data_IF_729722684022
#
_entry.id   IF_729722684022
#
_cell.length_a   1.000
_cell.length_b   1.000
_cell.length_c   1.000
_cell.angle_alpha   90.00
_cell.angle_beta   90.00
_cell.angle_gamma   90.00
#
_symmetry.space_group_name_H-M   'P 1'
#
loop_
_entity.id
_entity.type
_entity.pdbx_description
1 polymer ?
#
# COMPACT_ATOMS: atom_id res chain seq x y z
N UNK A 1 27.73 -22.64 15.51
CA UNK A 1 26.27 -23.18 14.59
C UNK A 1 25.71 -21.92 14.80
N UNK A 2 24.69 -21.93 13.68
CA UNK A 2 23.13 -21.24 13.41
C UNK A 2 22.40 -20.85 14.82
N UNK A 3 22.31 -21.74 15.57
CA UNK A 3 21.98 -21.75 16.72
C UNK A 3 22.60 -20.89 17.95
N UNK A 4 24.22 -20.92 18.11
CA UNK A 4 25.36 -20.00 18.93
C UNK A 4 24.66 -18.62 18.39
N UNK A 5 24.66 -18.66 16.89
CA UNK A 5 24.38 -16.87 16.51
C UNK A 5 23.23 -16.32 17.37
N UNK A 6 22.31 -17.17 17.00
CA UNK A 6 20.73 -16.88 17.30
C UNK A 6 20.54 -16.38 19.08
N UNK A 7 21.38 -17.55 20.00
CA UNK A 7 21.32 -17.55 21.46
C UNK A 7 22.55 -16.35 21.92
N UNK A 8 23.38 -15.81 21.13
CA UNK A 8 24.06 -14.59 21.26
C UNK A 8 23.33 -13.20 21.50
N UNK A 9 22.55 -13.49 19.97
CA UNK A 9 21.36 -12.27 19.59
C UNK A 9 20.44 -12.35 20.41
N UNK A 10 20.09 -12.88 21.34
CA UNK A 10 18.69 -13.47 22.61
C UNK A 10 19.60 -12.42 23.59
N UNK A 11 20.72 -13.12 24.01
CA UNK A 11 21.80 -12.55 25.52
C UNK A 11 22.14 -11.00 24.77
N UNK A 12 22.25 -10.56 24.33
CA UNK A 12 22.16 -9.14 23.59
C UNK A 12 21.21 -8.48 23.41
N UNK A 13 20.22 -9.17 22.90
CA UNK A 13 18.87 -8.24 23.18
C UNK A 13 18.09 -7.84 24.84
N UNK A 14 18.64 -9.14 25.68
CA UNK A 14 17.81 -8.76 27.12
C UNK A 14 18.87 -8.72 28.24
N UNK A 15 20.43 -7.93 27.22
CA UNK A 15 21.77 -6.90 27.79
C UNK A 15 21.10 -5.53 27.80
N UNK A 16 20.23 -5.22 26.65
CA UNK A 16 20.02 -3.88 26.25
C UNK A 16 18.69 -3.53 27.17
N UNK A 17 17.72 -4.49 27.21
CA UNK A 17 16.34 -4.50 27.94
C UNK A 17 16.49 -4.24 29.55
N UNK A 18 18.01 -4.37 30.01
CA UNK A 18 18.57 -4.09 31.70
C UNK A 18 19.04 -2.74 31.00
N UNK A 19 20.05 -2.63 30.55
CA UNK A 19 20.09 -0.90 29.97
C UNK A 19 18.98 -0.05 29.91
N UNK A 20 17.95 -0.17 29.31
CA UNK A 20 16.97 0.70 29.54
C UNK A 20 16.11 0.73 30.43
N UNK A 21 15.93 -0.24 31.10
CA UNK A 21 15.30 -0.32 32.67
C UNK A 21 16.47 0.44 33.46
N UNK A 22 17.25 0.74 33.41
CA UNK A 22 18.15 1.35 34.03
C UNK A 22 18.77 2.76 33.52
N UNK A 23 17.88 2.95 32.59
CA UNK A 23 17.64 4.22 32.28
C UNK A 23 16.40 5.29 32.78
N UNK A 24 15.14 4.48 32.66
CA UNK A 24 13.71 4.86 33.28
C UNK A 24 14.18 4.56 34.86
N UNK A 25 15.10 4.41 35.19
CA UNK A 25 15.07 4.34 36.97
C UNK A 25 16.09 5.75 37.37
N UNK A 26 17.14 5.82 36.43
CA UNK A 26 17.77 7.14 37.09
C UNK A 26 17.77 7.76 35.62
N UNK A 27 17.42 9.12 35.61
CA UNK A 27 17.50 10.51 34.90
C UNK A 27 16.85 11.46 35.33
N UNK A 28 17.24 12.69 35.84
CA UNK A 28 16.99 14.05 35.94
C UNK A 28 17.88 14.54 34.35
N UNK A 29 17.07 14.79 33.23
CA UNK A 29 17.40 15.26 31.91
C UNK A 29 18.90 15.78 31.54
N UNK A 30 19.18 16.09 32.52
CA UNK A 30 20.23 17.59 31.95
C UNK A 30 21.76 17.40 32.37
N UNK A 31 21.94 15.81 32.70
CA UNK A 31 23.62 15.87 33.34
C UNK A 31 24.44 15.17 31.97
N UNK A 32 25.20 15.76 32.10
CA UNK A 32 26.33 15.15 30.71
C UNK A 32 26.57 13.82 30.51
N UNK A 33 26.49 13.23 31.67
CA UNK A 33 26.49 11.76 31.98
C UNK A 33 25.46 11.12 31.02
N UNK A 34 24.34 11.63 31.18
CA UNK A 34 23.11 11.15 30.09
C UNK A 34 23.12 10.91 28.50
N UNK A 35 24.13 12.68 28.81
CA UNK A 35 24.64 12.28 27.19
C UNK A 35 25.55 11.20 26.55
N UNK A 36 26.35 11.28 27.18
CA UNK A 36 27.37 10.39 26.85
C UNK A 36 26.90 9.02 27.17
N UNK A 37 26.17 8.61 27.99
CA UNK A 37 25.04 7.48 27.65
C UNK A 37 24.63 6.95 26.49
N UNK A 38 23.97 8.07 25.61
CA UNK A 38 23.05 8.12 24.86
C UNK A 38 23.85 8.03 23.32
N UNK A 39 25.44 8.16 23.82
CA UNK A 39 26.50 8.39 22.27
C UNK A 39 26.55 6.90 22.35
N UNK A 40 26.67 6.58 24.17
CA UNK A 40 27.48 4.95 24.04
C UNK A 40 26.21 3.45 23.15
N UNK A 41 25.01 4.18 23.48
CA UNK A 41 23.71 3.73 23.13
C UNK A 41 23.91 3.43 21.88
N UNK A 42 23.91 4.49 20.89
CA UNK A 42 24.54 4.76 19.46
C UNK A 42 25.63 3.85 18.73
N UNK A 43 26.28 3.76 19.42
CA UNK A 43 27.47 3.09 18.83
C UNK A 43 27.37 1.46 19.16
N UNK A 44 26.55 0.98 19.92
CA UNK A 44 26.21 0.05 19.98
C UNK A 44 25.73 -0.53 19.25
N UNK A 45 24.28 0.52 18.83
CA UNK A 45 23.30 -0.03 18.01
C UNK A 45 24.09 0.20 16.21
N UNK A 46 25.02 0.82 15.66
CA UNK A 46 25.67 0.82 14.87
C UNK A 46 26.19 -1.19 14.55
N UNK A 47 27.09 -1.08 15.49
CA UNK A 47 27.44 -2.43 16.10
C UNK A 47 26.62 -3.64 15.56
N UNK A 48 25.78 -3.63 16.00
CA UNK A 48 24.13 -4.39 15.65
C UNK A 48 23.86 -4.71 14.47
N UNK A 49 23.65 -3.08 13.31
CA UNK A 49 23.46 -2.78 12.45
C UNK A 49 24.31 -3.76 11.66
N UNK A 50 25.82 -3.58 11.79
CA UNK A 50 26.50 -4.37 11.09
C UNK A 50 26.84 -5.65 11.68
N UNK A 51 26.65 -6.36 12.83
CA UNK A 51 26.29 -7.88 12.55
C UNK A 51 25.01 -8.60 12.04
N UNK A 52 23.77 -7.37 12.16
CA UNK A 52 22.64 -8.22 11.20
C UNK A 52 23.20 -8.08 9.94
N UNK A 53 24.16 -6.87 9.15
CA UNK A 53 24.60 -7.03 7.81
C UNK A 53 25.71 -8.26 7.47
N UNK A 54 26.05 -8.65 8.18
CA UNK A 54 26.92 -9.85 8.26
C UNK A 54 26.63 -11.27 8.17
N UNK A 55 25.33 -11.70 8.85
CA UNK A 55 24.36 -12.43 9.15
C UNK A 55 23.80 -12.61 7.72
N UNK A 56 23.08 -11.21 7.49
CA UNK A 56 22.34 -11.17 6.12
C UNK A 56 23.56 -11.89 5.26
N UNK A 57 24.38 -11.49 5.36
CA UNK A 57 25.46 -11.67 4.24
C UNK A 57 25.71 -13.62 4.21
N UNK A 58 25.67 -13.68 5.50
CA UNK A 58 26.09 -15.56 5.93
C UNK A 58 24.93 -16.14 5.42
N UNK A 59 23.83 -15.68 5.59
CA UNK A 59 22.73 -16.55 5.26
C UNK A 59 22.03 -16.46 3.96
N UNK A 60 22.35 -15.38 3.32
CA UNK A 60 22.66 -15.13 1.46
C UNK A 60 23.54 -16.39 1.00
N UNK A 61 25.05 -16.42 1.51
CA UNK A 61 26.04 -17.35 1.29
C UNK A 61 25.36 -18.35 1.15
N UNK A 62 24.95 -18.80 2.37
CA UNK A 62 23.98 -20.15 2.64
C UNK A 62 23.19 -20.41 2.16
N UNK A 63 22.04 -19.93 1.24
CA UNK A 63 21.12 -20.29 0.45
C UNK A 63 22.17 -20.12 -0.86
N UNK A 64 22.92 -19.68 -1.23
CA UNK A 64 24.02 -19.82 -2.52
C UNK A 64 24.10 -21.48 -2.57
N UNK A 65 25.25 -22.01 -1.09
CA UNK A 65 25.94 -23.26 -1.24
C UNK A 65 24.79 -24.32 -1.25
N UNK A 66 23.60 -23.99 -0.76
CA UNK A 66 22.06 -24.92 -0.68
C UNK A 66 21.67 -24.91 -2.04
N UNK A 67 21.52 -24.02 -2.73
CA UNK A 67 21.42 -23.87 -4.21
C UNK A 67 22.23 -24.62 -5.10
N UNK A 68 24.42 -24.84 -4.87
CA UNK A 68 24.92 -25.45 -5.46
C UNK A 68 24.86 -26.99 -5.48
N UNK A 69 24.15 -27.34 -4.13
CA UNK A 69 24.31 -28.32 -3.77
C UNK A 69 23.47 -29.23 -4.38
N UNK A 70 22.31 -29.15 -4.44
CA UNK A 70 20.67 -29.33 -5.03
C UNK A 70 21.23 -30.03 -6.73
N UNK A 71 22.59 -29.77 -7.56
CA UNK A 71 22.38 -29.94 -8.82
C UNK A 71 23.21 -31.08 -9.07
N UNK A 72 23.86 -32.26 -7.77
CA UNK A 72 24.48 -33.21 -8.01
C UNK A 72 23.48 -34.28 -7.58
N UNK A 73 22.19 -34.52 -7.27
CA UNK A 73 21.82 -35.72 -6.58
C UNK A 73 20.31 -35.74 -7.60
N UNK A 74 20.35 -36.42 -8.69
CA UNK A 74 19.47 -37.29 -9.51
C UNK A 74 19.11 -37.92 -8.63
N UNK A 75 18.18 -38.50 -8.57
CA UNK A 75 16.92 -39.58 -7.84
C UNK A 75 16.42 -39.65 -6.91
N UNK A 76 15.41 -40.33 -6.77
CA UNK A 76 14.71 -40.49 -5.65
C UNK A 76 13.49 -39.58 -5.30
N UNK A 77 11.95 -39.42 -5.84
CA UNK A 77 11.16 -38.46 -5.42
C UNK A 77 10.92 -38.70 -4.15
N UNK A 78 10.70 -37.18 -3.12
CA UNK A 78 9.67 -37.19 -2.38
C UNK A 78 8.84 -36.23 -1.82
N UNK A 79 7.51 -36.32 -1.50
CA UNK A 79 6.79 -35.11 -2.36
C UNK A 79 7.28 -34.27 -0.77
N UNK A 80 7.76 -32.86 -0.89
CA UNK A 80 7.65 -31.88 0.02
C UNK A 80 6.88 -31.46 1.28
N UNK A 81 7.22 -31.71 2.07
CA UNK A 81 6.43 -30.85 3.38
C UNK A 81 5.69 -29.44 2.86
N UNK A 82 5.01 -29.49 2.28
CA UNK A 82 4.07 -28.20 2.18
C UNK A 82 2.91 -28.11 3.29
N UNK A 83 2.24 -26.97 3.57
CA UNK A 83 0.84 -27.15 4.10
C UNK A 83 0.10 -26.63 2.85
N UNK A 84 -1.36 -27.57 2.88
CA UNK A 84 -1.87 -27.94 1.56
C UNK A 84 -2.54 -26.29 1.36
N UNK A 85 -2.97 -26.04 0.32
CA UNK A 85 -2.94 -24.68 -0.25
C UNK A 85 -4.87 -24.40 -0.40
N UNK A 86 -5.44 -23.73 0.68
CA UNK A 86 -7.46 -23.98 0.07
C UNK A 86 -7.34 -22.42 -0.38
N UNK A 87 -8.74 -22.02 -0.67
CA UNK A 87 -9.12 -21.15 -1.72
C UNK A 87 -9.46 -20.06 -0.57
N UNK A 88 -9.03 -20.24 0.71
CA UNK A 88 -9.33 -19.31 1.79
C UNK A 88 -7.84 -18.93 2.19
N UNK A 89 -6.74 -19.70 1.86
CA UNK A 89 -6.21 -18.88 2.27
C UNK A 89 -5.07 -17.83 1.38
N UNK A 90 -5.26 -17.78 0.14
CA UNK A 90 -5.23 -16.79 -1.20
C UNK A 90 -5.89 -15.81 -0.92
N UNK A 91 -4.99 -14.34 -0.37
CA UNK A 91 -4.95 -13.25 -0.36
C UNK A 91 -5.45 -12.13 -1.41
N UNK A 92 -6.71 -11.65 -1.06
CA UNK A 92 -8.01 -11.01 -1.88
C UNK A 92 -7.17 -9.82 -2.57
N UNK A 93 -7.56 -9.91 -3.87
CA UNK A 93 -6.12 -8.45 -4.27
C UNK A 93 -7.37 -6.97 -4.20
N UNK A 94 -7.05 -6.23 -3.19
CA UNK A 94 -7.07 -4.60 -2.85
C UNK A 94 -6.20 -3.77 -2.37
N UNK A 95 -6.46 -2.77 -3.55
CA UNK A 95 -6.07 -1.69 -3.08
C UNK A 95 -6.22 -0.12 -1.97
N UNK A 96 -5.93 0.09 -1.03
CA UNK A 96 -5.71 0.55 0.04
C UNK A 96 -6.79 2.15 -0.38
N UNK A 97 -6.31 2.49 -1.73
CA UNK A 97 -6.11 3.74 -2.48
C UNK A 97 -7.43 3.38 -3.08
N UNK A 98 -8.32 2.03 -3.22
CA UNK A 98 -9.08 1.95 -4.56
C UNK A 98 -10.80 2.25 -3.50
N UNK A 99 -11.05 2.75 -4.25
CA UNK A 99 -12.54 3.49 -4.00
C UNK A 99 -13.71 2.69 -3.73
N UNK A 100 -14.03 1.37 -4.40
CA UNK A 100 -14.35 -0.04 -4.27
C UNK A 100 -13.43 -0.89 -3.61
N UNK A 101 -14.47 -1.26 -2.94
CA UNK A 101 -13.71 -2.36 -1.71
C UNK A 101 -14.45 -3.91 -2.35
N UNK A 102 -14.31 -4.63 -3.04
CA UNK A 102 -15.20 -6.22 -3.69
C UNK A 102 -14.70 -7.59 -2.44
N UNK A 103 -13.80 -7.32 -1.86
CA UNK A 103 -13.41 -7.90 -0.38
C UNK A 103 -14.22 -7.65 0.48
N UNK A 104 -15.58 -7.06 1.25
CA UNK A 104 -15.03 -6.52 2.71
C UNK A 104 -14.53 -7.40 3.19
N UNK A 105 -13.73 -6.70 4.85
CA UNK A 105 -13.52 -7.78 5.65
C UNK A 105 -11.99 -8.62 5.27
N UNK A 106 -11.54 -8.55 4.07
CA UNK A 106 -10.07 -8.77 3.65
C UNK A 106 -9.42 -7.68 4.03
N UNK A 107 -7.86 -8.19 3.80
CA UNK A 107 -7.02 -6.97 3.73
C UNK A 107 -6.86 -6.33 2.39
N UNK A 108 -6.48 -5.27 2.70
CA UNK A 108 -5.95 -4.07 1.51
C UNK A 108 -5.03 -3.62 1.47
N UNK A 109 -4.44 -3.55 0.59
CA UNK A 109 -2.96 -3.65 0.43
C UNK A 109 -2.30 -1.96 -0.04
N UNK A 110 -1.26 -1.37 0.40
CA UNK A 110 -1.08 -0.45 0.29
C UNK A 110 -0.21 -0.37 -1.74
N UNK A 111 0.26 -1.53 -2.17
CA UNK A 111 0.45 -1.19 -3.34
C UNK A 111 0.14 -2.74 -4.20
N UNK A 112 0.56 -2.60 -5.39
CA UNK A 112 0.16 -3.90 -6.35
C UNK A 112 1.23 -4.48 -5.95
N UNK A 113 2.41 -4.16 -5.65
CA UNK A 113 3.74 -4.77 -5.57
C UNK A 113 3.95 -5.37 -3.99
N UNK A 114 2.90 -4.68 -3.24
CA UNK A 114 2.97 -5.19 -1.98
C UNK A 114 1.79 -6.42 -2.05
N UNK A 115 0.86 -6.58 -2.47
CA UNK A 115 -0.21 -7.59 -3.29
C UNK A 115 0.74 -8.96 -3.73
N UNK A 116 1.28 -8.96 -4.55
CA UNK A 116 2.30 -9.88 -5.40
C UNK A 116 3.30 -10.37 -4.67
N UNK A 117 3.73 -9.63 -3.69
CA UNK A 117 4.98 -10.07 -2.92
C UNK A 117 3.85 -10.73 -1.69
N UNK A 118 2.76 -10.78 -1.61
CA UNK A 118 2.18 -11.85 -0.17
C UNK A 118 1.65 -13.24 -0.89
N UNK A 119 1.21 -12.86 -2.12
CA UNK A 119 0.85 -13.68 -3.22
C UNK A 119 1.85 -14.74 -3.54
N UNK A 120 2.96 -14.42 -3.64
CA UNK A 120 4.27 -15.25 -3.96
C UNK A 120 5.01 -15.97 -2.59
N UNK A 121 4.47 -15.58 -1.23
CA UNK A 121 4.83 -16.18 -0.03
C UNK A 121 3.79 -17.00 0.33
N UNK A 122 2.62 -16.60 -0.07
CA UNK A 122 1.44 -17.49 0.38
C UNK A 122 1.93 -19.12 -0.36
N UNK A 123 2.05 -19.13 -1.97
CA UNK A 123 2.33 -19.68 -2.65
C UNK A 123 3.60 -20.89 -2.29
N UNK A 124 4.54 -19.64 -1.90
CA UNK A 124 5.87 -20.53 -1.75
C UNK A 124 5.77 -21.51 -0.60
N UNK A 125 5.00 -21.03 0.63
CA UNK A 125 4.92 -21.58 1.95
C UNK A 125 4.03 -22.69 1.83
N UNK A 126 3.19 -22.87 0.66
CA UNK A 126 2.58 -24.57 0.65
C UNK A 126 3.47 -25.51 -0.03
N UNK A 127 5.02 -25.18 -0.26
CA UNK A 127 5.85 -25.97 -0.99
C UNK A 127 5.71 -25.78 -2.80
N UNK A 128 4.76 -25.03 -3.38
CA UNK A 128 4.72 -24.94 -4.67
C UNK A 128 5.50 -23.55 -5.33
N UNK A 129 6.30 -23.82 -6.79
CA UNK A 129 6.61 -22.77 -6.97
C UNK A 129 5.52 -22.20 -7.86
N UNK A 130 5.93 -20.65 -7.29
CA UNK A 130 5.05 -19.63 -8.54
C UNK A 130 4.83 -19.75 -9.62
N UNK A 131 5.82 -19.98 -10.16
CA UNK A 131 5.93 -20.01 -11.62
C UNK A 131 4.76 -20.93 -12.53
N UNK A 132 4.69 -22.20 -11.82
CA UNK A 132 4.12 -23.04 -11.94
C UNK A 132 2.50 -23.02 -11.64
N UNK A 133 1.88 -22.50 -10.77
CA UNK A 133 0.60 -22.57 -10.27
C UNK A 133 0.16 -21.26 -10.43
N UNK A 134 0.87 -20.56 -10.56
CA UNK A 134 0.26 -18.71 -10.65
C UNK A 134 -1.07 -18.74 -11.71
N UNK A 135 -1.31 -19.33 -12.56
CA UNK A 135 -2.58 -19.08 -13.78
C UNK A 135 -3.70 -20.12 -13.24
N UNK A 136 -3.04 -20.67 -11.67
CA UNK A 136 -4.77 -21.73 -11.23
C UNK A 136 -4.96 -20.56 -10.05
N UNK A 137 -3.98 -20.11 -9.33
CA UNK A 137 -4.36 -19.40 -8.12
C UNK A 137 -4.52 -17.63 -8.39
N UNK A 138 -3.64 -17.25 -8.73
CA UNK A 138 -4.45 -15.59 -9.26
C UNK A 138 -5.47 -15.40 -9.55
N UNK A 139 -6.07 -16.13 -10.27
CA UNK A 139 -7.56 -15.56 -10.87
C UNK A 139 -8.87 -15.71 -9.58
N UNK A 140 -8.47 -16.45 -8.54
CA UNK A 140 -9.39 -16.79 -7.89
C UNK A 140 -8.82 -15.50 -6.28
N UNK A 141 -8.08 -14.56 -6.45
CA UNK A 141 -7.66 -13.44 -5.64
C UNK A 141 -8.24 -12.57 -6.27
N UNK A 142 -8.99 -12.36 -7.86
CA UNK A 142 -9.68 -11.38 -8.01
C UNK A 142 -10.64 -11.19 -8.32
N UNK A 143 -11.50 -9.89 -8.27
CA UNK A 143 -12.93 -9.87 -8.50
C UNK A 143 -13.20 -10.20 -9.78
N UNK A 144 -14.64 -10.30 -10.33
CA UNK A 144 -15.23 -11.02 -11.10
C UNK A 144 -15.07 -9.76 -12.24
N UNK A 145 -14.73 -8.63 -12.14
CA UNK A 145 -14.91 -7.65 -12.99
C UNK A 145 -14.04 -7.32 -13.62
N UNK A 146 -13.14 -8.42 -13.74
CA UNK A 146 -11.66 -8.51 -14.14
C UNK A 146 -11.53 -9.89 -15.33
N UNK A 147 -12.80 -10.68 -15.24
CA UNK A 147 -12.59 -12.07 -15.73
C UNK A 147 -11.92 -11.97 -17.19
N UNK A 148 -12.94 -11.06 -17.86
CA UNK A 148 -12.41 -10.78 -19.24
C UNK A 148 -11.00 -10.47 -19.40
N UNK A 149 -10.32 -9.40 -18.65
CA UNK A 149 -8.46 -9.13 -18.60
C UNK A 149 -7.78 -10.12 -18.14
N UNK A 150 -8.35 -10.81 -17.08
CA UNK A 150 -7.59 -11.97 -17.18
C UNK A 150 -7.55 -13.57 -17.57
N UNK A 151 -8.48 -13.51 -19.01
CA UNK A 151 -8.67 -14.49 -19.51
C UNK A 151 -8.03 -14.12 -20.83
N UNK A 152 -8.06 -12.60 -21.34
CA UNK A 152 -6.98 -12.29 -22.81
C UNK A 152 -5.64 -11.64 -22.43
N UNK A 153 -5.83 -11.27 -21.75
CA UNK A 153 -4.42 -10.65 -21.09
C UNK A 153 -3.13 -11.09 -20.11
N UNK A 154 -4.01 -11.71 -18.72
CA UNK A 154 -3.03 -12.05 -17.63
C UNK A 154 -2.66 -13.47 -18.21
N UNK A 155 -3.58 -14.36 -18.39
CA UNK A 155 -3.48 -15.59 -18.43
C UNK A 155 -2.70 -15.99 -19.55
N UNK A 156 -2.50 -15.36 -20.97
CA UNK A 156 -1.84 -15.07 -21.89
C UNK A 156 -0.10 -15.09 -22.03
N UNK A 157 0.42 -14.69 -20.61
CA UNK A 157 1.64 -14.11 -19.92
C UNK A 157 1.83 -15.49 -19.81
N UNK A 158 3.31 -15.73 -20.82
CA UNK A 158 4.09 -17.22 -20.20
C UNK A 158 4.86 -17.18 -19.52
N UNK A 159 4.94 -16.19 -18.70
CA UNK A 159 5.78 -16.36 -17.05
C UNK A 159 5.81 -15.62 -16.35
N UNK A 160 5.99 -16.14 -14.59
CA UNK A 160 5.27 -15.07 -13.57
C UNK A 160 6.01 -13.90 -13.66
N UNK A 161 6.92 -13.79 -14.00
CA UNK A 161 7.45 -12.15 -14.09
C UNK A 161 6.76 -11.24 -15.17
N UNK A 162 6.42 -11.94 -16.30
CA UNK A 162 4.97 -11.39 -17.55
C UNK A 162 4.16 -10.52 -17.01
N UNK A 163 3.60 -12.25 -15.78
CA UNK A 163 2.12 -11.98 -15.34
C UNK A 163 2.24 -10.63 -14.28
N UNK A 164 3.28 -10.65 -13.60
CA UNK A 164 3.51 -9.55 -12.69
C UNK A 164 3.33 -8.05 -13.26
N UNK A 165 4.35 -7.89 -14.71
CA UNK A 165 4.38 -6.85 -15.43
C UNK A 165 3.07 -6.76 -15.72
N UNK A 166 2.32 -7.49 -16.42
CA UNK A 166 1.00 -6.88 -16.96
C UNK A 166 -0.50 -6.73 -15.44
N UNK A 167 0.14 -7.28 -14.67
CA UNK A 167 -0.84 -6.93 -13.37
C UNK A 167 -0.54 -5.34 -12.80
N UNK A 168 1.14 -5.03 -12.96
CA UNK A 168 1.51 -3.69 -12.91
C UNK A 168 0.95 -2.71 -13.57
N UNK A 169 0.64 -3.05 -15.18
CA UNK A 169 0.21 -2.54 -15.77
C UNK A 169 -0.71 -2.09 -15.63
N UNK A 170 -1.90 -2.98 -15.91
CA UNK A 170 -3.02 -2.68 -15.47
C UNK A 170 -3.76 -1.90 -13.93
N UNK A 171 -3.35 -2.42 -12.88
CA UNK A 171 -3.40 -1.72 -11.89
C UNK A 171 -2.77 -0.47 -11.66
N UNK A 172 -1.71 -0.51 -11.92
CA UNK A 172 -0.40 0.76 -11.35
C UNK A 172 -0.08 1.51 -12.90
N UNK A 173 -0.86 2.09 -13.48
CA UNK A 173 -1.18 3.36 -14.31
C UNK A 173 -0.51 4.22 -13.95
N UNK A 174 0.55 4.47 -13.36
CA UNK A 174 0.80 5.75 -13.11
C UNK A 174 0.90 6.75 -14.04
N UNK A 175 0.74 6.67 -15.42
CA UNK A 175 0.21 8.11 -16.03
C UNK A 175 -0.92 8.56 -16.00
N UNK A 176 -1.76 7.18 -16.24
CA UNK A 176 -3.56 7.81 -16.09
C UNK A 176 -3.33 8.13 -14.08
N UNK A 177 -2.81 7.62 -13.43
CA UNK A 177 -3.10 8.37 -12.05
C UNK A 177 -2.47 9.40 -12.14
N UNK A 178 -1.11 10.15 -12.88
CA UNK A 178 -0.72 11.20 -13.27
C UNK A 178 -1.68 12.40 -13.63
N UNK A 179 -2.17 11.76 -14.79
CA UNK A 179 -2.94 12.55 -16.19
C UNK A 179 -4.56 12.56 -15.15
N UNK A 180 -5.04 11.89 -13.67
CA UNK A 180 -6.23 12.06 -13.11
C UNK A 180 -5.77 12.88 -12.17
N UNK A 181 -4.85 13.05 -11.51
CA UNK A 181 -4.40 13.97 -10.58
C UNK A 181 -4.12 15.14 -11.27
N UNK A 182 -3.74 15.51 -12.17
CA UNK A 182 -3.63 17.05 -13.44
C UNK A 182 -5.27 17.20 -13.07
N UNK A 183 -5.68 15.99 -13.76
CA UNK A 183 -7.46 16.92 -14.20
C UNK A 183 -8.37 17.01 -12.99
N UNK A 184 -7.82 16.66 -12.04
CA UNK A 184 -8.58 17.27 -10.45
C UNK A 184 -7.69 18.19 -9.86
N UNK A 185 -6.29 18.96 -10.18
CA UNK A 185 -6.02 20.19 -9.86
C UNK A 185 -6.21 21.57 -10.79
N UNK A 186 -6.72 20.68 -12.00
CA UNK A 186 -6.51 21.75 -13.24
C UNK A 186 -8.16 21.64 -13.38
N UNK A 187 -9.21 21.17 -12.94
CA UNK A 187 -10.27 21.20 -13.35
C UNK A 187 -11.46 22.10 -12.65
N UNK A 188 -11.77 22.94 -14.35
CA UNK A 188 -12.77 23.69 -13.80
C UNK A 188 -13.82 23.52 -14.72
N UNK A 189 -15.12 23.91 -14.11
CA UNK A 189 -16.62 23.54 -14.39
C UNK A 189 -16.44 24.58 -16.18
N UNK A 190 -17.36 23.92 -17.15
CA UNK A 190 -16.90 24.75 -18.42
C UNK A 190 -17.77 25.30 -18.52
N UNK A 191 -18.08 26.11 -19.56
CA UNK A 191 -19.43 27.22 -20.18
C UNK A 191 -20.64 26.40 -20.43
N UNK A 192 -21.43 26.39 -19.74
CA UNK A 192 -23.15 25.60 -20.11
C UNK A 192 -23.06 24.27 -19.31
N UNK A 193 -21.91 23.80 -18.82
CA UNK A 193 -21.78 22.46 -18.03
C UNK A 193 -22.89 22.61 -16.85
N UNK A 194 -23.41 21.64 -16.34
CA UNK A 194 -24.55 21.98 -15.32
C UNK A 194 -23.75 21.69 -13.82
N UNK A 195 -23.88 21.81 -12.87
CA UNK A 195 -23.12 21.77 -11.45
C UNK A 195 -22.68 20.19 -11.53
N UNK A 196 -23.94 19.35 -11.61
CA UNK A 196 -23.90 18.46 -11.33
C UNK A 196 -23.31 17.19 -12.84
N UNK A 197 -22.89 17.92 -13.73
CA UNK A 197 -22.43 17.45 -14.59
C UNK A 197 -20.48 17.68 -14.15
N UNK A 198 -20.27 18.85 -13.99
CA UNK A 198 -19.13 19.28 -13.31
C UNK A 198 -18.36 18.30 -12.06
N UNK A 199 -19.64 17.97 -11.35
CA UNK A 199 -19.26 17.22 -9.92
C UNK A 199 -19.04 15.83 -10.28
N UNK A 200 -19.81 15.57 -11.27
CA UNK A 200 -19.67 13.81 -11.98
C UNK A 200 -18.04 13.38 -12.22
N UNK A 201 -17.87 15.09 -13.35
CA UNK A 201 -16.67 15.18 -14.27
C UNK A 201 -15.53 14.76 -13.00
N UNK A 202 -15.34 15.49 -11.65
CA UNK A 202 -14.30 15.53 -11.26
C UNK A 202 -14.60 14.66 -10.09
N UNK A 203 -15.87 13.94 -9.51
CA UNK A 203 -15.50 12.92 -9.16
C UNK A 203 -14.93 11.30 -9.73
N UNK A 204 -14.84 11.39 -10.89
CA UNK A 204 -14.44 10.37 -11.48
C UNK A 204 -12.95 10.46 -11.90
N UNK A 205 -12.54 11.85 -11.96
CA UNK A 205 -10.91 11.97 -11.93
C UNK A 205 -10.50 11.64 -10.55
N UNK A 206 -10.87 11.95 -9.42
CA UNK A 206 -10.72 11.83 -7.94
C UNK A 206 -10.66 10.11 -7.50
N UNK A 207 -11.65 9.39 -7.96
CA UNK A 207 -11.90 8.01 -7.84
C UNK A 207 -9.98 7.88 -9.12
N UNK A 208 -9.75 7.61 -10.19
CA UNK A 208 -8.86 7.68 -10.89
C UNK A 208 -7.59 7.99 -10.62
N UNK A 209 -7.82 9.14 -9.63
CA UNK A 209 -6.39 9.78 -9.12
C UNK A 209 -6.23 8.80 -7.35
N UNK A 210 -6.95 8.25 -6.99
CA UNK A 210 -7.23 7.64 -6.35
C UNK A 210 -7.84 8.73 -4.56
N UNK A 211 -7.98 9.59 -5.04
CA UNK A 211 -8.43 10.66 -3.58
C UNK A 211 -9.58 10.52 -2.87
N UNK A 212 -10.05 10.64 -1.37
CA UNK A 212 -11.20 10.52 -1.40
C UNK A 212 -11.54 11.93 -1.28
N UNK A 213 -13.04 11.29 -1.25
CA UNK A 213 -14.15 13.31 -1.65
C UNK A 213 -14.46 13.43 -0.08
N UNK A 214 -14.46 13.00 0.89
CA UNK A 214 -13.97 13.48 2.66
C UNK A 214 -12.60 14.31 2.77
N UNK A 215 -11.57 14.52 1.73
CA UNK A 215 -10.54 15.44 1.39
C UNK A 215 -11.29 16.57 1.80
N UNK A 216 -10.99 18.20 2.81
CA UNK A 216 -11.60 18.96 2.59
C UNK A 216 -10.29 19.37 1.10
N UNK A 217 -9.15 19.08 1.52
CA UNK A 217 -7.98 20.09 0.26
C UNK A 217 -8.65 19.66 -1.28
N UNK A 218 -9.19 18.59 -1.16
CA UNK A 218 -10.04 17.92 -2.87
C UNK A 218 -11.29 19.03 -2.87
N UNK A 219 -11.85 18.77 -1.70
CA UNK A 219 -13.07 19.68 -1.49
C UNK A 219 -12.61 21.41 -2.13
N UNK A 220 -12.03 21.86 -2.01
CA UNK A 220 -10.97 23.11 -1.67
C UNK A 220 -10.54 23.43 -3.32
N UNK A 221 -10.72 22.43 -4.08
CA UNK A 221 -9.74 22.21 -5.59
C UNK A 221 -11.16 21.98 -6.41
N UNK A 222 -12.34 21.50 -5.60
CA UNK A 222 -13.39 21.45 -6.97
C UNK A 222 -14.19 22.66 -6.40
N UNK A 223 -14.15 23.54 -5.15
CA UNK A 223 -14.91 24.80 -5.34
C UNK A 223 -13.36 25.67 -6.19
N UNK A 224 -12.78 25.81 -6.01
CA UNK A 224 -11.64 26.29 -6.73
C UNK A 224 -11.73 26.46 -8.34
N UNK A 225 -12.51 25.48 -8.79
CA UNK A 225 -13.17 24.87 -10.18
C UNK A 225 -14.20 25.81 -10.85
N UNK A 226 -15.10 26.12 -10.13
CA UNK A 226 -16.14 26.79 -10.38
C UNK A 226 -16.43 28.52 -10.88
N UNK A 227 -16.61 29.25 -11.63
CA UNK A 227 -16.59 30.43 -11.75
C UNK A 227 -16.50 31.16 -10.16
N UNK A 228 -15.61 32.79 -10.29
CA UNK A 228 -15.72 33.64 -8.88
C UNK A 228 -16.53 33.81 -8.73
N UNK A 229 -17.80 34.19 -9.61
CA UNK A 229 -18.74 34.54 -8.78
C UNK A 229 -19.96 33.41 -8.09
N UNK A 230 -19.88 32.27 -8.58
CA UNK A 230 -20.43 30.98 -8.25
C UNK A 230 -19.81 30.75 -6.82
N UNK A 231 -18.58 30.72 -6.30
CA UNK A 231 -17.46 30.69 -5.79
C UNK A 231 -17.84 31.28 -4.11
N UNK A 232 -18.07 32.30 -4.45
CA UNK A 232 -18.63 33.67 -3.48
C UNK A 232 -20.00 33.06 -2.83
N UNK A 233 -21.09 33.05 -3.66
CA UNK A 233 -22.42 32.07 -3.58
C UNK A 233 -22.16 31.20 -2.39
N UNK A 234 -21.41 29.78 -3.00
CA UNK A 234 -21.48 28.73 -2.85
C UNK A 234 -20.39 28.84 -1.52
N UNK A 235 -19.60 29.70 -1.29
CA UNK A 235 -18.59 29.78 0.37
C UNK A 235 -19.62 30.46 1.33
N UNK A 236 -20.80 31.46 0.80
CA UNK A 236 -21.30 32.07 1.51
C UNK A 236 -22.67 30.85 1.84
N UNK A 237 -22.99 30.08 1.25
CA UNK A 237 -24.09 28.92 1.82
C UNK A 237 -23.79 27.97 2.36
N UNK A 238 -22.32 27.86 2.26
CA UNK A 238 -21.68 26.89 3.22
C UNK A 238 -21.48 27.49 4.73
N UNK A 239 -20.90 28.61 4.33
CA UNK A 239 -20.62 29.38 5.60
C UNK A 239 -22.64 29.52 7.24
N UNK A 240 -23.32 29.71 5.98
CA UNK A 240 -24.38 29.34 6.85
C UNK A 240 -25.67 28.07 7.18
N UNK A 241 -24.99 27.27 6.26
CA UNK A 241 -25.42 25.76 6.74
C UNK A 241 -24.71 24.99 7.47
N UNK A 242 -23.59 25.43 7.63
CA UNK A 242 -22.63 24.94 8.27
C UNK A 242 -21.49 25.49 9.21
N UNK A 243 -22.52 26.37 10.07
CA UNK A 243 -21.56 27.59 11.25
C UNK A 243 -20.89 26.78 11.89
N UNK A 244 -19.52 27.51 11.95
CA UNK A 244 -18.39 27.16 13.17
C UNK A 244 -17.40 26.09 12.33
N UNK A 245 -17.52 25.71 10.73
CA UNK A 245 -17.02 24.67 10.25
C UNK A 245 -15.63 25.55 9.28
N UNK A 246 -14.39 25.33 8.92
CA UNK A 246 -13.61 26.40 8.15
C UNK A 246 -13.24 25.41 6.79
N UNK A 247 -13.86 23.86 6.92
CA UNK A 247 -13.50 23.01 5.59
C UNK A 247 -14.33 22.76 5.61
N UNK A 248 -14.95 22.10 4.14
CA UNK A 248 -15.84 21.45 3.63
C UNK A 248 -15.46 20.25 2.96
N UNK A 249 -16.40 19.10 3.16
CA UNK A 249 -16.27 17.77 1.85
C UNK A 249 -16.84 18.53 0.39
N UNK A 250 -16.19 17.57 -0.50
CA UNK A 250 -16.94 17.85 -2.39
C UNK A 250 -18.61 18.17 -2.01
N UNK A 251 -18.70 16.76 -1.42
CA UNK A 251 -20.46 16.74 -1.35
C UNK A 251 -21.41 17.88 -0.64
N UNK A 252 -20.63 18.24 0.58
CA UNK A 252 -21.34 19.80 1.23
C UNK A 252 -21.01 20.63 0.14
N UNK A 253 -19.84 21.27 -0.82
CA UNK A 253 -19.60 22.04 -1.80
C UNK A 253 -20.72 22.11 -3.12
N UNK A 254 -20.47 20.56 -3.53
CA UNK A 254 -21.97 19.99 -4.43
C UNK A 254 -23.27 20.65 -4.02
N UNK A 255 -23.38 20.20 -2.75
CA UNK A 255 -25.10 20.26 -2.58
C UNK A 255 -25.09 21.77 -2.46
N UNK A 256 -24.54 22.24 -2.11
CA UNK A 256 -24.49 24.33 -1.88
C UNK A 256 -24.53 24.45 -3.75
N UNK A 257 -23.46 24.23 -4.44
CA UNK A 257 -23.98 24.40 -5.81
C UNK A 257 -25.07 24.23 -6.93
N UNK A 258 -25.31 23.08 -6.20
CA UNK A 258 -27.10 22.69 -7.15
C UNK A 258 -27.68 23.88 -6.79
N UNK A 259 -27.72 24.25 -5.28
CA UNK A 259 -28.81 24.92 -4.58
C UNK A 259 -29.06 26.61 -5.51
N UNK A 260 -27.73 27.20 -5.84
CA UNK A 260 -27.15 28.31 -6.17
C UNK A 260 -28.67 28.73 -7.57
N UNK A 261 -28.79 27.56 -8.58
CA UNK A 261 -29.08 27.66 -10.10
C UNK A 261 -30.88 27.66 -9.52
N UNK A 262 -31.34 26.97 -8.28
CA UNK A 262 -32.70 27.22 -7.81
C UNK A 262 -32.85 28.50 -7.67
N UNK A 263 -32.25 29.12 -7.09
CA UNK A 263 -32.17 30.58 -6.34
C UNK A 263 -32.06 32.14 -7.79
N UNK A 264 -31.77 31.31 -9.11
CA UNK A 264 -31.94 32.58 -10.23
C UNK A 264 -33.42 31.98 -11.05
#
# INVERSE_FOLDING_TARGET
SPVDAARKLVAKRDQYLSLISDMISGTDIDHADGQKHILEVRRQIEDLNKTISIIKQSVKLSGDRVAASFNNVATSGESGAGISLSKRDLPKFQLKSAATKYFPGEESYDSVFHFLRIFEKVVSSSGNDVETVWKRYLPLTIPYEYDLWLKQELLACVSWKEAQESFVKKFNNSLLRLNARRAVQSACMLGGETSEAYFNRFSRACVEAGYDLCDTSIADAFLNGFPDHWQIQITALLCTSFPGVTSWTTQQVASCAINILSTI
#
